data_IF_926348585419
#
_entry.id   IF_926348585419
#
_cell.length_a   1.000
_cell.length_b   1.000
_cell.length_c   1.000
_cell.angle_alpha   90.00
_cell.angle_beta   90.00
_cell.angle_gamma   90.00
#
_symmetry.space_group_name_H-M   'P 1'
#
loop_
_entity.id
_entity.type
_entity.pdbx_description
1 polymer ?
#
# COMPACT_ATOMS: atom_id res chain seq x y z
N UNK A 1 -7.36 23.07 -14.46
CA UNK A 1 -8.59 23.28 -14.17
C UNK A 1 -9.11 21.99 -13.47
N UNK A 2 -9.64 22.31 -12.27
CA UNK A 2 -10.22 20.89 -11.55
C UNK A 2 -11.27 20.15 -12.44
N UNK A 3 -10.40 18.93 -13.02
CA UNK A 3 -12.02 17.97 -13.05
C UNK A 3 -12.78 17.71 -12.47
N UNK A 4 -13.88 18.22 -12.57
CA UNK A 4 -15.55 17.80 -11.72
C UNK A 4 -15.34 16.19 -11.80
N UNK A 5 -16.02 15.65 -10.71
CA UNK A 5 -16.28 14.44 -10.49
C UNK A 5 -17.38 14.10 -11.57
N UNK A 6 -17.24 12.78 -12.31
CA UNK A 6 -17.79 11.91 -13.20
C UNK A 6 -19.41 11.77 -12.74
N UNK A 7 -20.65 12.11 -12.74
CA UNK A 7 -21.66 12.25 -12.35
C UNK A 7 -22.39 10.39 -12.34
N UNK A 8 -23.19 10.31 -11.19
CA UNK A 8 -23.62 8.75 -10.91
C UNK A 8 -24.76 8.56 -10.51
N UNK A 9 -25.88 7.24 -10.81
CA UNK A 9 -26.71 6.99 -10.55
C UNK A 9 -26.84 6.58 -8.97
N UNK A 10 -27.59 7.19 -7.77
CA UNK A 10 -27.51 6.80 -6.40
C UNK A 10 -28.42 5.54 -6.64
N UNK A 11 -27.85 4.28 -6.04
CA UNK A 11 -28.61 3.06 -5.75
C UNK A 11 -29.38 3.14 -4.28
N UNK A 12 -30.67 2.35 -4.17
CA UNK A 12 -31.34 2.04 -2.45
C UNK A 12 -30.54 1.43 -2.04
N UNK A 13 -30.35 2.35 -0.89
CA UNK A 13 -29.99 1.84 0.26
C UNK A 13 -30.34 2.27 1.93
N UNK A 14 -30.27 1.84 2.93
CA UNK A 14 -31.06 1.90 4.17
C UNK A 14 -31.11 3.15 4.48
N UNK A 15 -29.05 3.72 4.29
CA UNK A 15 -29.62 4.97 4.77
C UNK A 15 -29.81 6.14 4.35
N UNK A 16 -30.54 6.06 3.36
CA UNK A 16 -31.25 7.05 2.43
C UNK A 16 -32.64 7.59 2.49
N UNK A 17 -32.85 6.11 3.28
CA UNK A 17 -34.45 6.69 3.56
C UNK A 17 -34.17 7.32 5.10
N UNK A 18 -35.84 7.56 5.83
CA UNK A 18 -36.10 7.88 6.95
C UNK A 18 -36.30 6.32 7.69
N UNK A 19 -35.83 6.49 8.96
CA UNK A 19 -35.96 4.87 9.97
C UNK A 19 -36.65 5.86 10.58
N UNK A 20 -37.93 5.18 11.02
CA UNK A 20 -38.88 4.99 12.31
C UNK A 20 -38.96 4.34 13.52
N UNK A 21 -37.07 4.07 13.50
CA UNK A 21 -36.84 2.97 14.36
C UNK A 21 -36.66 3.15 16.03
N UNK A 22 -36.98 2.67 16.90
CA UNK A 22 -36.63 3.05 18.17
C UNK A 22 -34.81 2.18 18.89
N UNK A 23 -34.22 3.21 19.36
CA UNK A 23 -32.77 2.66 19.32
C UNK A 23 -32.97 1.42 20.39
N UNK A 24 -31.91 0.08 20.30
CA UNK A 24 -32.27 -0.95 20.48
C UNK A 24 -30.77 -1.39 20.92
N UNK A 25 -30.96 -2.82 21.10
CA UNK A 25 -29.47 -3.34 21.06
C UNK A 25 -28.54 -3.42 20.24
N UNK A 26 -29.10 -3.51 18.92
CA UNK A 26 -28.40 -3.51 17.29
C UNK A 26 -27.88 -1.85 17.13
N UNK A 27 -28.27 -1.22 17.72
CA UNK A 27 -28.48 0.28 17.61
C UNK A 27 -26.65 0.91 17.91
N UNK A 28 -25.78 1.19 16.90
CA UNK A 28 -24.29 1.41 17.38
C UNK A 28 -24.54 2.17 18.17
N UNK A 29 -23.32 1.96 19.09
CA UNK A 29 -22.63 3.06 20.07
C UNK A 29 -21.66 4.33 19.37
N UNK A 30 -22.73 5.24 19.77
CA UNK A 30 -21.60 7.05 19.28
C UNK A 30 -20.93 7.12 20.17
N UNK A 31 -19.94 7.41 19.44
CA UNK A 31 -18.50 8.22 20.19
C UNK A 31 -18.46 9.57 19.76
N UNK A 32 -18.99 10.07 20.99
CA UNK A 32 -18.55 11.74 19.85
C UNK A 32 -17.87 12.84 21.57
N UNK A 33 -17.00 13.70 21.06
CA UNK A 33 -16.15 13.96 21.86
C UNK A 33 -16.70 15.19 22.88
N UNK A 34 -18.01 15.14 22.54
CA UNK A 34 -18.98 16.49 23.57
C UNK A 34 -19.06 15.58 24.73
N UNK A 35 -19.50 13.87 24.59
CA UNK A 35 -20.10 13.47 25.61
C UNK A 35 -18.66 12.95 26.61
N UNK A 36 -17.78 13.01 26.30
CA UNK A 36 -16.44 12.55 26.92
C UNK A 36 -16.15 13.54 27.85
N UNK A 37 -16.13 13.53 29.30
CA UNK A 37 -15.45 13.67 30.27
C UNK A 37 -14.47 13.24 31.34
N UNK A 38 -13.94 12.08 31.34
CA UNK A 38 -13.23 11.70 31.50
C UNK A 38 -12.25 11.60 30.56
N UNK A 39 -10.61 11.01 31.11
CA UNK A 39 -9.58 10.91 29.80
C UNK A 39 -9.93 9.24 30.00
N UNK A 40 -10.58 8.68 30.43
CA UNK A 40 -10.71 7.08 30.19
C UNK A 40 -11.94 7.24 28.63
N UNK A 41 -12.62 7.91 28.72
CA UNK A 41 -14.00 7.93 27.55
C UNK A 41 -12.85 7.88 26.38
N UNK A 42 -12.33 9.53 26.39
CA UNK A 42 -11.33 9.95 25.40
C UNK A 42 -10.24 8.90 24.91
N UNK A 43 -9.60 8.19 26.02
CA UNK A 43 -9.07 6.95 25.27
C UNK A 43 -9.83 5.75 24.40
N UNK A 44 -11.32 6.05 25.20
CA UNK A 44 -12.03 4.71 23.93
C UNK A 44 -12.89 5.21 23.05
N UNK A 45 -12.82 6.49 23.04
CA UNK A 45 -12.95 7.23 21.63
C UNK A 45 -11.77 6.87 20.46
N UNK A 46 -11.03 7.01 21.29
CA UNK A 46 -9.79 7.16 20.71
C UNK A 46 -9.48 5.64 19.92
N UNK A 47 -9.77 4.64 21.15
CA UNK A 47 -9.90 3.30 20.32
C UNK A 47 -10.71 2.97 19.05
N UNK A 48 -11.99 3.51 19.60
CA UNK A 48 -12.80 2.90 18.79
C UNK A 48 -12.70 4.11 16.94
N UNK A 49 -12.07 4.99 17.27
CA UNK A 49 -11.78 5.50 15.93
C UNK A 49 -10.64 4.99 15.30
N UNK A 50 -9.62 4.20 15.56
CA UNK A 50 -8.47 2.96 15.21
C UNK A 50 -9.31 2.20 14.79
N UNK A 51 -10.67 1.06 15.95
CA UNK A 51 -11.19 0.11 15.17
C UNK A 51 -11.64 0.36 13.80
N UNK A 52 -12.27 1.55 13.75
CA UNK A 52 -13.15 1.89 12.34
C UNK A 52 -12.22 2.16 11.90
N UNK A 53 -10.74 2.85 11.40
CA UNK A 53 -9.99 3.16 10.47
C UNK A 53 -9.11 2.09 10.09
N UNK A 54 -8.79 1.43 11.09
CA UNK A 54 -7.63 0.35 11.10
C UNK A 54 -8.02 -0.95 10.74
N UNK A 55 -9.36 -1.14 11.47
CA UNK A 55 -10.09 -2.47 11.95
C UNK A 55 -9.14 -3.23 12.90
N UNK A 56 -9.66 -3.66 13.88
CA UNK A 56 -9.32 -4.72 15.15
C UNK A 56 -7.73 -4.81 15.40
N UNK A 57 -7.44 -5.83 14.02
CA UNK A 57 -6.29 -6.63 13.65
C UNK A 57 -5.21 -5.41 13.55
N UNK A 58 -5.27 -4.50 13.51
CA UNK A 58 -4.06 -2.87 13.28
C UNK A 58 -3.94 -2.55 13.81
N UNK A 59 -4.79 -2.66 15.33
CA UNK A 59 -4.53 -1.68 16.53
C UNK A 59 -3.41 -2.36 17.23
N UNK A 60 -1.91 -2.53 16.80
CA UNK A 60 -0.79 -2.66 17.42
C UNK A 60 -0.38 -1.30 17.66
N UNK A 61 0.35 -1.63 19.14
CA UNK A 61 1.20 -0.51 19.77
C UNK A 61 2.39 0.26 18.80
N UNK A 62 2.92 -0.29 17.49
CA UNK A 62 3.44 0.17 16.65
C UNK A 62 3.46 1.07 15.68
N UNK A 63 1.57 0.91 15.36
CA UNK A 63 1.07 1.76 14.22
C UNK A 63 0.09 2.97 14.78
N UNK A 64 0.34 2.97 16.20
CA UNK A 64 -0.71 4.09 17.23
C UNK A 64 0.22 5.13 17.10
N UNK A 65 -0.41 6.38 16.37
CA UNK A 65 0.00 7.78 15.96
C UNK A 65 -0.22 8.43 17.34
N UNK A 66 0.82 8.13 18.35
CA UNK A 66 1.24 8.89 19.89
C UNK A 66 0.83 10.37 19.63
N UNK A 67 1.43 11.10 18.31
CA UNK A 67 1.17 12.84 18.15
C UNK A 67 -0.48 13.10 18.25
N UNK A 68 -1.01 12.87 17.00
CA UNK A 68 -2.46 13.01 17.02
C UNK A 68 -3.40 12.55 17.95
N UNK A 69 -2.77 11.32 18.73
CA UNK A 69 -4.01 11.20 20.34
C UNK A 69 -3.67 12.10 21.37
N UNK A 70 -2.08 12.74 21.13
CA UNK A 70 -2.15 13.94 22.19
C UNK A 70 -2.89 15.09 22.04
N UNK A 71 -2.67 15.26 20.79
CA UNK A 71 -3.71 16.29 19.65
C UNK A 71 -4.88 16.19 20.09
N UNK A 72 -5.61 15.45 20.38
CA UNK A 72 -7.22 15.38 20.36
C UNK A 72 -7.25 15.14 21.79
N UNK A 73 -6.69 14.57 22.57
CA UNK A 73 -6.90 14.50 24.43
C UNK A 73 -6.66 16.03 24.83
N UNK A 74 -5.65 16.83 24.18
CA UNK A 74 -5.58 18.64 24.40
C UNK A 74 -6.89 18.94 23.68
N UNK A 75 -7.61 18.26 23.04
CA UNK A 75 -8.72 19.34 22.05
C UNK A 75 -8.40 20.44 21.41
N UNK A 76 -6.77 19.96 20.50
CA UNK A 76 -6.45 20.69 19.61
C UNK A 76 -6.69 20.85 18.24
N UNK A 77 -7.02 19.28 17.95
CA UNK A 77 -7.61 18.73 16.58
C UNK A 77 -9.12 18.53 17.08
N UNK A 78 -10.43 18.78 16.07
CA UNK A 78 -11.11 17.50 15.97
C UNK A 78 -11.30 16.14 15.99
N UNK A 79 -12.33 15.41 15.82
CA UNK A 79 -12.06 13.61 15.24
C UNK A 79 -12.36 14.02 14.13
N UNK A 80 -13.17 14.63 13.13
CA UNK A 80 -12.64 14.65 11.78
C UNK A 80 -11.47 15.06 11.93
N UNK A 81 -10.94 16.24 12.54
CA UNK A 81 -9.00 15.69 12.20
C UNK A 81 -8.31 14.94 12.21
N UNK A 82 -8.77 14.31 13.64
CA UNK A 82 -8.25 13.49 13.94
C UNK A 82 -8.26 11.85 12.78
N UNK A 83 -9.32 11.59 12.40
CA UNK A 83 -9.78 10.87 11.65
C UNK A 83 -9.56 10.90 10.28
N UNK A 84 -8.95 12.02 9.85
CA UNK A 84 -8.23 12.70 8.62
C UNK A 84 -6.37 12.27 8.82
N UNK A 85 -6.42 12.49 9.67
CA UNK A 85 -5.02 12.04 10.25
C UNK A 85 -4.44 10.64 10.68
N UNK A 86 -5.79 9.82 10.79
CA UNK A 86 -5.34 8.25 11.02
C UNK A 86 -5.59 7.79 9.64
N UNK A 87 -6.33 8.15 8.42
CA UNK A 87 -6.44 7.79 7.17
C UNK A 87 -5.14 8.39 6.57
N UNK A 88 -4.39 9.14 6.82
CA UNK A 88 -3.32 9.83 5.71
C UNK A 88 -1.94 9.33 6.91
N UNK A 89 -2.18 8.27 7.81
CA UNK A 89 -1.42 7.91 8.62
C UNK A 89 0.12 7.18 7.50
N UNK A 90 0.90 7.08 7.51
CA UNK A 90 2.31 5.75 7.56
C UNK A 90 1.55 4.77 6.80
N UNK A 91 1.09 4.37 8.40
CA UNK A 91 0.53 3.14 8.89
C UNK A 91 -0.62 2.33 7.59
N UNK A 92 -1.38 3.68 7.65
CA UNK A 92 -2.49 3.22 6.72
C UNK A 92 -2.21 3.00 5.24
N UNK A 93 -1.55 4.06 4.85
CA UNK A 93 -0.74 3.70 3.39
C UNK A 93 0.35 2.59 3.31
N UNK A 94 1.19 1.93 4.16
CA UNK A 94 1.60 0.77 4.32
C UNK A 94 0.86 -0.61 3.80
N UNK A 95 -0.28 -0.53 5.14
CA UNK A 95 -1.29 -1.60 5.51
C UNK A 95 -2.30 -2.12 4.76
N UNK A 96 -3.41 -0.71 3.72
CA UNK A 96 -4.24 -0.52 2.41
C UNK A 96 -3.97 -0.08 1.51
N UNK A 97 -3.22 1.18 1.46
CA UNK A 97 -3.10 2.15 0.10
C UNK A 97 -2.37 0.74 -0.66
N UNK A 98 -0.84 0.67 -0.18
CA UNK A 98 0.01 -0.28 -1.06
C UNK A 98 -0.30 -1.38 -1.22
N UNK A 99 -1.35 -1.99 -1.14
CA UNK A 99 -1.92 -3.53 -1.06
C UNK A 99 -3.23 -3.68 -1.92
N UNK A 100 -3.45 -2.45 -2.15
CA UNK A 100 -4.89 -2.59 -2.93
C UNK A 100 -5.05 -1.56 -4.28
N UNK A 101 -5.45 -1.95 -5.04
CA UNK A 101 -6.13 -0.71 -6.65
C UNK A 101 -6.68 0.14 -5.82
N UNK A 102 -6.73 1.04 -6.68
CA UNK A 102 -7.53 2.59 -6.74
C UNK A 102 -9.42 2.36 -6.17
N UNK A 103 -9.31 1.54 -7.07
CA UNK A 103 -11.10 0.63 -7.17
C UNK A 103 -11.68 0.54 -5.76
N UNK A 104 -10.76 -0.14 -5.38
CA UNK A 104 -10.81 -1.12 -4.13
C UNK A 104 -10.36 -0.02 -2.94
N UNK A 105 -9.86 1.11 -2.85
CA UNK A 105 -9.35 2.13 -2.18
C UNK A 105 -10.73 2.80 -2.02
N UNK A 106 -10.94 3.88 -3.06
CA UNK A 106 -12.20 3.88 -2.49
C UNK A 106 -13.62 3.05 -2.04
N UNK A 107 -13.40 2.09 -2.49
CA UNK A 107 -14.82 1.22 -1.82
C UNK A 107 -14.59 1.15 0.05
N UNK A 108 -12.74 1.22 0.32
CA UNK A 108 -12.74 1.24 1.61
C UNK A 108 -13.15 2.56 2.27
N UNK A 109 -12.20 3.59 1.74
CA UNK A 109 -12.58 4.83 1.93
C UNK A 109 -14.26 4.76 2.65
N UNK A 110 -15.16 5.02 1.27
CA UNK A 110 -16.62 4.97 1.67
C UNK A 110 -17.26 4.32 2.95
N UNK A 111 -16.66 3.49 2.78
CA UNK A 111 -16.80 2.38 3.81
C UNK A 111 -16.79 2.77 5.45
N UNK A 112 -15.11 2.67 5.62
CA UNK A 112 -14.37 3.11 6.72
C UNK A 112 -14.61 4.32 7.28
N UNK A 113 -14.94 5.54 6.20
CA UNK A 113 -14.31 6.91 6.37
C UNK A 113 -16.63 7.59 6.64
N UNK A 114 -17.15 7.21 5.50
CA UNK A 114 -18.66 7.72 5.36
C UNK A 114 -19.22 6.61 5.58
N UNK A 115 -19.15 5.35 6.11
CA UNK A 115 -19.89 4.60 7.06
C UNK A 115 -20.77 3.68 6.30
N UNK A 116 -20.80 3.69 4.61
CA UNK A 116 -21.52 3.34 3.75
C UNK A 116 -20.68 2.16 2.58
N UNK A 117 -21.68 1.23 1.55
CA UNK A 117 -21.10 0.68 0.88
C UNK A 117 -21.13 1.78 -0.22
N UNK A 118 -20.21 1.63 -1.73
CA UNK A 118 -20.67 2.45 -2.53
C UNK A 118 -21.74 2.02 -3.58
N UNK A 119 -22.58 3.14 -3.91
CA UNK A 119 -23.80 2.89 -4.82
C UNK A 119 -23.88 1.70 -5.79
N UNK A 120 -22.68 2.00 -7.05
CA UNK A 120 -22.48 1.36 -8.06
C UNK A 120 -20.89 1.81 -8.24
N UNK A 121 -20.72 0.55 -9.37
CA UNK A 121 -19.48 0.71 -10.17
C UNK A 121 -18.99 1.99 -10.18
N UNK A 122 -20.06 2.39 -10.93
CA UNK A 122 -19.45 4.09 -11.43
C UNK A 122 -18.97 5.16 -10.27
N UNK A 123 -19.85 5.05 -8.93
CA UNK A 123 -19.08 5.80 -8.12
C UNK A 123 -17.92 5.72 -7.57
N UNK A 124 -17.35 3.92 -7.48
CA UNK A 124 -16.03 3.72 -7.83
C UNK A 124 -14.99 4.40 -8.72
N UNK A 125 -15.52 4.18 -9.84
CA UNK A 125 -14.57 4.78 -11.24
C UNK A 125 -14.87 6.55 -10.30
N UNK A 126 -15.60 7.21 -10.39
CA UNK A 126 -15.60 8.65 -10.62
C UNK A 126 -14.94 8.49 -9.08
N UNK A 127 -14.53 8.20 -8.02
CA UNK A 127 -13.37 8.61 -7.34
C UNK A 127 -12.22 8.10 -7.32
N UNK A 128 -12.15 7.00 -8.34
CA UNK A 128 -10.60 6.57 -8.47
C UNK A 128 -9.79 7.50 -9.19
N UNK A 129 -10.28 8.55 -9.73
CA UNK A 129 -9.69 9.41 -10.86
C UNK A 129 -9.20 10.26 -10.09
N UNK A 130 -10.03 10.61 -8.71
CA UNK A 130 -9.68 11.63 -7.75
C UNK A 130 -8.01 11.30 -6.75
N UNK A 131 -7.94 9.91 -6.57
CA UNK A 131 -6.86 9.19 -5.99
C UNK A 131 -5.80 9.28 -7.04
N UNK A 132 -6.06 8.94 -8.48
CA UNK A 132 -5.02 9.18 -9.53
C UNK A 132 -4.74 10.56 -9.58
N UNK A 133 -5.05 11.44 -9.21
CA UNK A 133 -5.28 12.61 -9.97
C UNK A 133 -4.28 13.65 -8.63
N UNK A 134 -5.31 13.64 -7.77
CA UNK A 134 -4.64 14.26 -6.37
C UNK A 134 -3.56 13.52 -5.03
N UNK A 135 -3.63 12.35 -5.00
CA UNK A 135 -3.30 10.97 -4.27
C UNK A 135 -4.34 10.50 -3.17
N UNK A 136 -4.01 9.51 -2.60
CA UNK A 136 -4.82 9.28 -1.50
C UNK A 136 -5.05 10.34 -0.40
N UNK A 137 -4.24 11.31 -0.36
CA UNK A 137 -4.32 12.12 0.59
C UNK A 137 -5.85 13.34 0.18
N UNK A 138 -5.22 13.77 -1.14
CA UNK A 138 -6.41 14.46 -1.44
C UNK A 138 -7.60 13.95 -1.81
N UNK A 139 -7.74 12.45 -1.63
CA UNK A 139 -9.00 11.99 -1.78
C UNK A 139 -9.84 11.48 -0.30
N UNK A 140 -8.75 11.44 0.71
CA UNK A 140 -9.36 11.39 1.91
C UNK A 140 -9.72 12.92 2.42
N UNK A 141 -9.17 13.96 1.96
CA UNK A 141 -9.47 15.40 2.51
C UNK A 141 -10.92 15.38 1.61
N UNK A 142 -11.36 15.29 0.01
CA UNK A 142 -12.19 15.46 -0.91
C UNK A 142 -13.58 14.51 -0.02
N UNK A 143 -13.35 13.25 0.66
CA UNK A 143 -14.44 12.63 1.37
C UNK A 143 -15.06 13.33 2.82
N UNK A 144 -13.75 13.47 3.78
CA UNK A 144 -13.84 13.92 4.89
C UNK A 144 -14.89 15.78 5.02
N UNK A 145 -13.93 16.44 3.58
CA UNK A 145 -14.82 17.75 3.47
C UNK A 145 -16.00 17.09 2.79
N UNK A 146 -16.79 16.35 2.51
CA UNK A 146 -18.34 16.54 1.99
C UNK A 146 -19.03 16.65 2.78
N UNK A 147 -20.38 17.00 2.41
CA UNK A 147 -21.47 17.16 2.54
C UNK A 147 -22.03 16.23 3.33
N UNK A 148 -21.93 15.07 2.75
CA UNK A 148 -22.60 13.47 3.58
C UNK A 148 -21.87 13.39 4.56
N UNK A 149 -20.33 13.64 5.29
CA UNK A 149 -19.65 13.37 6.06
C UNK A 149 -19.73 14.37 7.26
N UNK A 150 -20.28 15.64 6.40
CA UNK A 150 -20.46 16.84 7.67
C UNK A 150 -22.25 16.79 8.15
N UNK A 151 -23.01 16.61 7.71
CA UNK A 151 -24.37 16.07 8.19
C UNK A 151 -24.36 14.84 8.91
N UNK A 152 -23.63 13.96 8.75
CA UNK A 152 -23.96 12.66 9.64
C UNK A 152 -23.03 12.47 10.85
N UNK A 153 -21.94 13.18 10.91
CA UNK A 153 -21.14 13.07 11.77
C UNK A 153 -20.26 14.55 12.25
N UNK A 154 -20.26 14.99 11.73
CA UNK A 154 -19.94 16.90 11.77
C UNK A 154 -18.50 16.59 12.41
N UNK A 155 -18.31 17.29 13.21
CA UNK A 155 -16.58 17.37 13.73
C UNK A 155 -16.34 17.00 14.97
N UNK A 156 -17.14 16.25 15.71
CA UNK A 156 -17.02 15.51 16.97
C UNK A 156 -17.52 14.43 17.07
N UNK A 157 -17.96 13.09 16.33
CA UNK A 157 -18.38 11.88 16.02
C UNK A 157 -17.24 11.30 15.56
N UNK A 158 -16.86 10.15 15.90
CA UNK A 158 -16.31 9.00 15.04
C UNK A 158 -17.10 8.16 13.95
N UNK A 159 -16.59 8.04 12.58
CA UNK A 159 -17.46 7.43 12.00
C UNK A 159 -17.93 6.21 11.83
N UNK A 160 -18.90 5.82 12.18
CA UNK A 160 -19.71 4.08 12.06
C UNK A 160 -20.63 3.36 10.43
N UNK A 161 -20.69 2.23 10.76
CA UNK A 161 -21.65 1.78 9.65
C UNK A 161 -22.93 2.04 10.06
N UNK A 162 -23.14 2.80 9.49
CA UNK A 162 -24.99 4.01 9.08
C UNK A 162 -25.57 2.73 8.80
N UNK A 163 -26.52 2.54 9.31
CA UNK A 163 -28.37 1.29 9.13
C UNK A 163 -27.39 0.10 8.92
N UNK A 164 -26.87 -0.73 9.36
CA UNK A 164 -26.28 -1.88 8.99
C UNK A 164 -27.19 -3.03 9.10
N UNK A 165 -28.65 -2.80 9.44
CA UNK A 165 -29.70 -3.71 9.68
C UNK A 165 -28.54 -5.41 9.76
N UNK A 166 -29.35 -5.92 8.69
CA UNK A 166 -28.75 -7.65 8.48
C UNK A 166 -27.96 -7.52 7.77
N UNK A 167 -26.72 -6.66 7.06
CA UNK A 167 -25.54 -6.38 6.38
C UNK A 167 -24.90 -6.78 7.45
N UNK A 168 -23.59 -7.57 6.89
CA UNK A 168 -22.12 -7.55 7.19
C UNK A 168 -21.34 -6.72 7.72
N UNK A 169 -20.60 -6.73 8.85
CA UNK A 169 -19.62 -5.53 9.51
C UNK A 169 -19.04 -5.17 8.52
N UNK A 170 -18.26 -4.41 7.76
CA UNK A 170 -17.42 -3.73 6.88
C UNK A 170 -16.27 -4.32 7.26
N UNK A 171 -15.55 -4.43 8.05
CA UNK A 171 -13.98 -5.09 8.57
C UNK A 171 -14.27 -6.27 8.10
N UNK A 172 -15.28 -6.92 7.66
CA UNK A 172 -15.55 -8.46 7.31
C UNK A 172 -15.43 -8.85 5.57
N UNK A 173 -16.57 -7.67 5.36
CA UNK A 173 -16.47 -7.37 3.75
C UNK A 173 -15.26 -6.69 3.47
N UNK A 174 -14.52 -5.64 3.62
CA UNK A 174 -13.11 -5.53 3.70
C UNK A 174 -12.34 -6.05 4.44
N UNK A 175 -11.51 -6.54 4.26
CA UNK A 175 -9.88 -7.11 4.71
C UNK A 175 -9.43 -6.08 4.34
N UNK A 176 -8.01 -6.16 4.65
CA UNK A 176 -7.07 -5.36 4.24
C UNK A 176 -6.48 -5.76 3.08
N UNK A 177 -6.86 -6.50 2.24
CA UNK A 177 -6.70 -6.68 0.62
C UNK A 177 -7.46 -7.85 0.16
N UNK A 178 -7.65 -7.59 -0.94
CA UNK A 178 -8.54 -8.67 -1.89
C UNK A 178 -7.82 -10.02 -2.37
N UNK A 179 -8.10 -10.54 -3.51
CA UNK A 179 -8.17 -11.88 -3.90
C UNK A 179 -6.83 -11.16 -5.03
N UNK A 180 -6.99 -9.88 -6.02
CA UNK A 180 -6.32 -9.57 -6.87
C UNK A 180 -4.49 -9.21 -6.10
N UNK A 181 -4.59 -9.38 -4.73
CA UNK A 181 -3.12 -9.01 -3.78
C UNK A 181 -2.48 -10.28 -3.22
N UNK A 182 -3.74 -10.82 -3.22
CA UNK A 182 -3.57 -11.90 -2.29
C UNK A 182 -3.06 -12.98 -3.64
N UNK A 183 -2.87 -13.16 -4.62
CA UNK A 183 -2.78 -13.93 -5.85
C UNK A 183 -1.65 -13.15 -6.37
N UNK A 184 -1.06 -12.13 -6.40
CA UNK A 184 0.05 -11.11 -6.51
C UNK A 184 0.92 -12.02 -5.57
N UNK A 185 1.14 -11.89 -4.84
CA UNK A 185 1.90 -12.39 -3.59
C UNK A 185 1.93 -13.89 -3.72
N UNK A 186 1.23 -14.84 -4.28
CA UNK A 186 1.25 -15.89 -4.07
C UNK A 186 1.97 -16.85 -5.57
N UNK A 187 1.76 -15.68 -6.26
CA UNK A 187 2.64 -15.49 -7.50
C UNK A 187 4.30 -15.53 -7.63
N UNK A 188 4.56 -14.01 -6.72
CA UNK A 188 5.70 -13.46 -6.81
C UNK A 188 6.43 -14.62 -5.52
N UNK A 189 5.94 -15.07 -4.65
CA UNK A 189 6.15 -16.29 -3.78
C UNK A 189 7.28 -17.22 -4.10
N UNK A 190 8.09 -17.55 -3.86
CA UNK A 190 9.07 -18.62 -4.14
C UNK A 190 8.45 -19.65 -3.51
N UNK A 191 8.49 -20.66 -4.71
CA UNK A 191 7.94 -22.27 -4.16
C UNK A 191 8.97 -22.99 -4.55
N UNK A 192 9.23 -23.65 -3.78
CA UNK A 192 10.37 -24.81 -3.96
C UNK A 192 9.70 -25.95 -4.74
N UNK A 193 10.75 -26.31 -6.18
CA UNK A 193 10.08 -27.35 -7.02
C UNK A 193 9.11 -26.89 -7.84
N UNK A 194 8.73 -26.01 -8.03
CA UNK A 194 8.16 -24.87 -9.13
C UNK A 194 8.70 -24.81 -10.36
N UNK A 195 8.30 -25.67 -11.82
CA UNK A 195 8.91 -25.31 -12.65
C UNK A 195 9.49 -23.78 -13.50
N UNK A 196 8.70 -22.99 -13.23
CA UNK A 196 8.91 -21.47 -13.06
C UNK A 196 10.17 -21.18 -12.58
N UNK A 197 11.16 -21.96 -11.71
CA UNK A 197 12.24 -21.35 -11.26
C UNK A 197 13.17 -22.55 -12.23
N UNK A 198 12.85 -23.13 -12.32
CA UNK A 198 14.35 -23.61 -13.68
C UNK A 198 13.71 -22.60 -14.61
N UNK A 199 12.93 -22.45 -15.46
CA UNK A 199 12.74 -21.75 -16.69
C UNK A 199 13.69 -20.50 -16.09
N UNK A 200 13.43 -20.07 -15.16
CA UNK A 200 14.28 -18.70 -14.49
C UNK A 200 15.75 -18.52 -14.37
N UNK A 201 15.99 -19.20 -13.76
CA UNK A 201 17.31 -20.40 -13.68
C UNK A 201 17.99 -20.71 -15.04
N UNK A 202 17.17 -21.02 -16.16
CA UNK A 202 17.68 -21.46 -17.05
C UNK A 202 17.76 -20.47 -18.48
N UNK A 203 17.23 -19.39 -18.40
CA UNK A 203 16.86 -17.79 -19.00
C UNK A 203 18.02 -17.01 -18.96
N UNK A 204 18.30 -17.18 -17.42
CA UNK A 204 19.48 -16.25 -16.31
C UNK A 204 20.45 -16.63 -17.01
N UNK A 205 20.79 -17.53 -17.17
CA UNK A 205 22.39 -18.27 -17.70
C UNK A 205 22.50 -17.49 -19.03
N UNK A 206 23.90 -16.87 -19.41
CA UNK A 206 24.19 -16.54 -20.40
C UNK A 206 25.38 -17.10 -21.04
N UNK A 207 24.60 -18.07 -21.84
CA UNK A 207 26.29 -19.26 -22.29
C UNK A 207 26.48 -18.57 -23.79
N UNK A 208 27.93 -17.85 -23.45
CA UNK A 208 29.25 -17.84 -24.50
C UNK A 208 29.12 -18.81 -25.49
N UNK A 209 28.64 -18.92 -26.55
CA UNK A 209 29.03 -19.49 -27.35
C UNK A 209 31.08 -19.56 -28.12
N UNK A 210 31.87 -20.76 -27.51
CA UNK A 210 32.88 -20.60 -27.85
C UNK A 210 32.98 -21.11 -29.17
N UNK A 211 33.57 -19.77 -29.86
CA UNK A 211 33.75 -19.66 -31.28
C UNK A 211 35.29 -19.91 -31.14
N UNK A 212 35.03 -21.25 -32.08
CA UNK A 212 36.57 -22.09 -32.74
C UNK A 212 37.07 -21.14 -33.45
N UNK A 213 38.05 -20.50 -33.33
CA UNK A 213 39.06 -20.11 -34.81
C UNK A 213 39.89 -20.68 -35.52
N UNK A 214 39.52 -21.52 -36.79
CA UNK A 214 40.95 -21.89 -37.49
C UNK A 214 42.07 -21.69 -37.38
N UNK A 215 43.21 -21.96 -36.68
CA UNK A 215 44.53 -21.69 -37.10
C UNK A 215 45.05 -22.01 -38.32
N UNK A 216 45.37 -21.07 -39.29
CA UNK A 216 46.45 -21.40 -40.00
C UNK A 216 47.25 -21.79 -40.06
N UNK A 217 47.62 -23.08 -40.56
CA UNK A 217 49.27 -23.42 -40.33
C UNK A 217 50.32 -22.43 -41.75
N UNK A 218 49.72 -22.24 -42.58
CA UNK A 218 50.28 -21.52 -43.56
C UNK A 218 51.43 -20.42 -43.13
N UNK A 219 51.36 -19.68 -42.46
CA UNK A 219 52.20 -18.65 -42.68
C UNK A 219 53.19 -19.03 -40.73
N UNK A 220 52.98 -20.54 -40.30
CA UNK A 220 53.77 -20.90 -39.57
C UNK A 220 55.28 -21.31 -39.58
N UNK A 221 56.09 -20.34 -39.71
CA UNK A 221 57.45 -20.47 -40.33
C UNK A 221 58.33 -21.27 -38.88
N UNK A 222 58.46 -21.90 -38.59
CA UNK A 222 59.60 -22.35 -37.73
C UNK A 222 60.78 -21.45 -37.25
N UNK A 223 60.44 -20.97 -36.40
CA UNK A 223 62.16 -19.75 -35.92
C UNK A 223 63.12 -20.37 -36.12
N UNK A 224 63.65 -19.65 -37.17
CA UNK A 224 65.46 -20.52 -36.99
C UNK A 224 66.03 -20.56 -36.32
N UNK A 225 66.14 -21.37 -35.48
CA UNK A 225 66.97 -22.32 -34.58
C UNK A 225 68.55 -22.49 -34.92
N UNK A 226 69.24 -21.62 -36.04
CA UNK A 226 70.43 -21.02 -35.84
C UNK A 226 70.82 -20.59 -34.87
N UNK A 227 72.19 -20.63 -33.97
CA UNK A 227 72.89 -19.75 -33.29
C UNK A 227 73.51 -19.11 -33.85
N UNK A 228 72.33 -17.71 -33.83
CA UNK A 228 73.46 -16.16 -34.64
C UNK A 228 74.18 -15.93 -33.79
N UNK A 229 75.64 -16.01 -33.39
CA UNK A 229 76.68 -15.83 -32.34
C UNK A 229 76.65 -14.49 -32.36
N UNK A 230 75.62 -13.28 -32.52
CA UNK A 230 76.34 -12.11 -32.51
C UNK A 230 75.86 -12.01 -30.79
N UNK A 231 77.10 -11.28 -30.84
CA UNK A 231 77.02 -10.83 -28.99
C UNK A 231 76.04 -9.88 -28.67
N UNK A 232 75.32 -9.96 -28.25
CA UNK A 232 73.98 -9.64 -27.09
C UNK A 232 73.99 -8.09 -27.04
N UNK A 233 72.54 -7.78 -27.93
CA UNK A 233 72.48 -7.08 -27.35
C UNK A 233 71.58 -6.64 -25.87
N UNK A 234 71.74 -6.17 -24.58
CA UNK A 234 71.26 -6.48 -23.20
C UNK A 234 69.76 -5.91 -23.64
N UNK A 235 69.20 -7.13 -23.91
CA UNK A 235 67.81 -6.88 -23.16
C UNK A 235 67.22 -6.41 -21.84
N UNK A 236 66.57 -5.66 -21.57
CA UNK A 236 66.41 -5.24 -20.14
C UNK A 236 65.27 -5.98 -20.06
N UNK A 237 65.27 -6.76 -18.68
CA UNK A 237 64.06 -7.76 -18.45
C UNK A 237 63.71 -6.74 -17.45
N UNK A 238 62.39 -6.04 -18.07
CA UNK A 238 61.56 -5.26 -16.83
C UNK A 238 61.03 -6.76 -15.99
N UNK A 239 61.23 -7.20 -14.62
CA UNK A 239 60.36 -8.33 -14.09
C UNK A 239 59.05 -7.03 -13.25
N UNK A 240 58.00 -6.82 -14.22
CA UNK A 240 57.13 -6.30 -13.26
C UNK A 240 56.06 -7.53 -12.84
N UNK A 241 56.63 -8.61 -13.56
CA UNK A 241 55.45 -9.71 -12.89
C UNK A 241 56.07 -9.65 -11.20
N UNK A 242 55.21 -9.25 -10.86
CA UNK A 242 55.37 -9.34 -9.04
C UNK A 242 53.92 -10.64 -8.90
N UNK A 243 53.95 -11.81 -8.82
CA UNK A 243 53.20 -12.63 -8.34
C UNK A 243 52.63 -12.52 -7.34
N UNK A 244 51.31 -11.83 -6.61
CA UNK A 244 51.08 -11.85 -5.61
C UNK A 244 50.72 -13.11 -4.65
N UNK A 245 52.19 -12.81 -3.70
CA UNK A 245 51.75 -14.16 -2.79
C UNK A 245 50.94 -13.97 -1.47
N UNK A 246 49.78 -14.59 -1.30
CA UNK A 246 48.70 -14.42 -0.39
C UNK A 246 49.81 -14.44 0.87
N UNK A 247 49.65 -13.65 2.22
CA UNK A 247 49.62 -13.84 3.49
C UNK A 247 48.47 -14.19 4.25
#
# INVERSE_FOLDING_TARGET
MPIPLLEYQPSSQNQRVSGYEVPNEDTPWIYRLEDCASDSEIQELIWAAYRQVFSEHETLKFYRQAQLESQLKNRAITVRDFIRGLAKSESFRRLVVETNSNYRLVEVGLKRLLGRAPYNRDEEIAWSIKIATMGWSGFVDALVDSEEYQTNFGDTTVPYQRRRFKDRPFNLVTPRYSDYWRDKEEKERYKWGDINNFMEMANSINTRQVRFTSVSTANIQIPDMTRDNKQGVPVSVNPSASFPVRL
#
